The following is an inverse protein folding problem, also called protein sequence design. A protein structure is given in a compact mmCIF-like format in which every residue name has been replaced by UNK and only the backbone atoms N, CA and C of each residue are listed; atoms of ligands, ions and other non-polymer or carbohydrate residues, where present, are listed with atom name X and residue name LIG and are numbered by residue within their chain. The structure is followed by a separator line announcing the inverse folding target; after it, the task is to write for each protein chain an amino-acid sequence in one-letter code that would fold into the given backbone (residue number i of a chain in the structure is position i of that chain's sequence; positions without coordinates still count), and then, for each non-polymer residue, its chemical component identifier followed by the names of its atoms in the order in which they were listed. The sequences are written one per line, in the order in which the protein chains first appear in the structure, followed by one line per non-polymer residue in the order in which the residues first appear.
data_IF_519759029991
#
_entry.id   IF_519759029991
#
_cell.length_a   1.000
_cell.length_b   1.000
_cell.length_c   1.000
_cell.angle_alpha   90.00
_cell.angle_beta   90.00
_cell.angle_gamma   90.00
#
_symmetry.space_group_name_H-M   'P 1'
#
loop_
_entity.id
_entity.type
_entity.pdbx_description
1 polymer ?
#
# COMPACT_ATOMS: atom_id res chain seq x y z
N UNK A 1 -40.93 -1.03 -18.11
CA UNK A 1 -39.60 -1.09 -18.49
C UNK A 1 -38.23 -0.70 -17.72
N UNK A 2 -36.95 -1.19 -17.54
CA UNK A 2 -36.50 -0.97 -16.00
C UNK A 2 -35.40 -0.26 -16.34
N UNK A 3 -34.92 1.09 -16.05
CA UNK A 3 -34.09 1.34 -16.24
C UNK A 3 -33.29 2.56 -15.07
N UNK A 4 -32.82 2.23 -14.32
CA UNK A 4 -31.94 3.39 -12.94
C UNK A 4 -31.18 2.41 -11.74
N UNK A 5 -30.20 1.37 -12.39
CA UNK A 5 -29.09 0.69 -11.83
C UNK A 5 -27.91 0.73 -12.79
N UNK A 6 -27.42 2.30 -12.26
CA UNK A 6 -26.14 2.63 -13.22
C UNK A 6 -25.47 3.51 -12.24
N UNK A 7 -25.78 4.31 -11.16
CA UNK A 7 -25.14 5.51 -10.49
C UNK A 7 -24.40 4.66 -8.96
N UNK A 8 -24.39 3.64 -8.68
CA UNK A 8 -23.60 3.53 -7.65
C UNK A 8 -22.35 2.98 -7.63
N UNK A 9 -21.98 2.57 -8.34
CA UNK A 9 -20.22 1.98 -8.99
C UNK A 9 -19.03 2.74 -8.79
N UNK A 10 -19.66 3.93 -9.73
CA UNK A 10 -18.54 5.28 -9.50
C UNK A 10 -18.27 5.61 -8.34
N UNK A 11 -19.35 5.58 -6.90
CA UNK A 11 -18.74 6.26 -6.12
C UNK A 11 -17.59 5.58 -4.81
N UNK A 12 -17.69 4.13 -5.14
CA UNK A 12 -16.52 3.08 -4.18
C UNK A 12 -15.58 3.06 -5.33
N UNK A 13 -15.65 3.27 -6.44
CA UNK A 13 -14.13 3.38 -6.89
C UNK A 13 -13.34 4.74 -6.69
N UNK A 14 -14.02 5.86 -7.10
CA UNK A 14 -13.38 7.16 -6.73
C UNK A 14 -12.66 7.50 -5.47
N UNK A 15 -13.28 6.76 -4.36
CA UNK A 15 -12.34 6.83 -2.85
C UNK A 15 -11.35 6.10 -2.86
N UNK A 16 -11.13 4.81 -3.88
CA UNK A 16 -9.71 4.93 -3.79
C UNK A 16 -8.67 5.21 -4.37
N UNK A 17 -8.84 6.48 -5.16
CA UNK A 17 -7.66 7.06 -5.42
C UNK A 17 -7.32 8.34 -5.19
N UNK A 18 -7.25 8.43 -3.86
CA UNK A 18 -6.55 9.45 -3.18
C UNK A 18 -5.28 9.27 -2.01
N UNK A 19 -4.10 9.60 -2.24
CA UNK A 19 -3.23 9.44 -1.20
C UNK A 19 -3.87 8.90 0.09
N UNK A 20 -3.18 7.65 0.82
CA UNK A 20 -3.37 7.37 1.74
C UNK A 20 -3.12 8.59 3.16
N UNK A 21 -3.92 8.64 3.67
CA UNK A 21 -2.69 9.42 5.39
C UNK A 21 -1.92 8.82 5.83
N UNK A 22 -0.86 9.68 6.15
CA UNK A 22 1.01 9.17 6.62
C UNK A 22 0.02 7.86 8.04
N UNK A 23 -0.68 8.22 8.70
CA UNK A 23 -0.81 7.43 9.55
C UNK A 23 -2.07 5.95 9.17
N UNK A 24 -2.47 6.33 7.92
CA UNK A 24 -3.56 5.10 7.83
C UNK A 24 -2.03 4.39 7.02
N UNK A 25 -1.59 4.34 6.32
CA UNK A 25 -0.44 4.05 5.62
C UNK A 25 0.90 3.15 6.87
N UNK A 26 0.97 3.96 7.81
CA UNK A 26 2.09 3.70 9.22
C UNK A 26 0.75 2.14 9.64
N UNK A 27 -0.64 2.54 9.67
CA UNK A 27 -1.33 0.95 10.37
C UNK A 27 -0.97 0.16 9.38
N UNK A 28 -1.49 0.02 8.46
CA UNK A 28 -1.33 -0.77 7.06
C UNK A 28 -0.60 -1.38 7.12
N UNK A 29 0.93 -0.70 7.08
CA UNK A 29 2.63 -1.51 7.15
C UNK A 29 2.56 -2.02 8.14
N UNK A 30 2.10 -1.51 9.46
CA UNK A 30 2.31 -2.90 10.72
C UNK A 30 1.01 -3.65 10.85
N UNK A 31 0.37 -3.72 9.93
CA UNK A 31 -0.82 -4.89 9.72
C UNK A 31 -0.12 -5.86 8.95
N UNK A 32 0.51 -5.35 8.11
CA UNK A 32 0.73 -6.38 7.08
C UNK A 32 2.36 -7.18 7.78
N UNK A 33 2.15 -8.70 8.20
CA UNK A 33 2.41 -9.71 8.40
C UNK A 33 3.51 -10.73 7.78
N UNK A 34 2.94 -10.74 6.80
CA UNK A 34 3.50 -11.42 5.46
C UNK A 34 3.18 -11.40 4.14
N UNK A 35 4.17 -11.78 2.94
CA UNK A 35 4.22 -11.25 2.00
C UNK A 35 3.31 -10.44 1.39
N UNK A 36 2.53 -11.56 1.01
CA UNK A 36 0.99 -11.49 0.53
C UNK A 36 0.47 -10.03 0.59
N UNK A 37 0.21 -9.66 2.09
CA UNK A 37 -0.54 -8.73 2.31
C UNK A 37 0.33 -7.34 2.30
N UNK A 38 1.55 -7.88 2.25
CA UNK A 38 2.44 -6.56 1.83
C UNK A 38 2.58 -5.77 0.09
N UNK A 39 2.35 -7.16 -0.58
CA UNK A 39 2.02 -7.52 -1.96
C UNK A 39 0.63 -6.71 -2.44
N UNK A 40 -0.24 -7.29 -1.57
CA UNK A 40 -1.83 -6.56 -1.67
C UNK A 40 -1.59 -5.36 -1.35
N UNK A 41 -0.77 -4.73 -0.77
CA UNK A 41 -0.84 -3.54 -0.25
C UNK A 41 -0.19 -2.41 -1.26
N UNK A 42 0.73 -3.17 -1.66
CA UNK A 42 2.01 -2.39 -3.29
C UNK A 42 0.91 -2.29 -4.37
N UNK A 43 0.58 -3.10 -4.66
CA UNK A 43 -0.87 -3.13 -5.95
C UNK A 43 -1.69 -2.17 -5.89
N UNK A 44 -2.50 -2.06 -4.55
CA UNK A 44 -3.43 -1.07 -4.53
C UNK A 44 -3.17 0.41 -4.46
N UNK A 45 -1.53 0.68 -4.15
CA UNK A 45 -1.01 1.71 -3.93
C UNK A 45 -0.60 2.06 -5.76
N UNK A 46 -0.03 1.34 -6.39
CA UNK A 46 -0.04 1.44 -7.63
C UNK A 46 -1.57 1.81 -8.50
N UNK A 47 -2.85 1.51 -8.16
CA UNK A 47 -3.96 2.08 -8.44
C UNK A 47 -4.29 3.78 -7.78
N UNK A 48 -2.84 4.16 -7.07
CA UNK A 48 -3.30 5.47 -6.70
C UNK A 48 -2.71 6.64 -7.79
N UNK A 49 -3.10 7.76 -7.70
CA UNK A 49 -2.01 8.80 -8.79
C UNK A 49 -1.59 9.57 -7.89
N UNK A 50 -0.04 9.46 -8.45
CA UNK A 50 0.79 10.10 -7.59
C UNK A 50 1.47 9.03 -6.08
N UNK A 51 1.18 8.40 -5.94
CA UNK A 51 1.63 7.70 -4.89
C UNK A 51 2.99 7.24 -5.35
N UNK A 52 4.40 7.28 -4.53
CA UNK A 52 5.53 6.85 -4.69
C UNK A 52 5.43 5.40 -5.03
N UNK A 53 6.50 4.60 -4.84
CA UNK A 53 6.79 3.14 -4.75
C UNK A 53 6.52 2.90 -3.28
N UNK A 54 6.23 1.87 -2.96
CA UNK A 54 6.08 1.54 -1.10
C UNK A 54 7.48 1.31 -0.73
N UNK A 55 8.48 0.92 -1.37
CA UNK A 55 9.93 1.06 -0.76
C UNK A 55 10.56 2.48 -0.69
N UNK A 56 10.12 3.61 -1.87
CA UNK A 56 10.61 4.93 -0.72
C UNK A 56 9.50 5.17 0.03
N UNK A 57 8.55 4.52 0.02
CA UNK A 57 7.59 5.22 1.68
C UNK A 57 7.98 5.05 2.97
N UNK A 58 8.44 3.68 2.55
CA UNK A 58 9.16 3.02 4.00
C UNK A 58 10.60 3.46 4.48
N UNK A 59 11.44 3.96 3.38
CA UNK A 59 12.23 4.56 3.46
C UNK A 59 11.95 5.83 4.06
N UNK A 60 11.02 6.75 3.40
CA UNK A 60 10.47 8.08 4.03
C UNK A 60 10.46 8.10 5.73
N UNK A 61 9.51 6.88 5.54
CA UNK A 61 8.79 6.62 7.10
C UNK A 61 10.29 6.87 8.17
N UNK A 62 10.93 5.22 7.73
CA UNK A 62 12.25 5.26 8.35
C UNK A 62 12.92 6.52 8.75
N UNK A 63 13.44 7.27 8.20
CA UNK A 63 14.48 8.18 7.90
C UNK A 63 13.80 9.69 8.91
N UNK A 64 12.01 9.32 8.83
CA UNK A 64 11.13 10.49 9.59
C UNK A 64 11.01 9.87 11.10
N UNK A 65 11.40 8.85 11.54
CA UNK A 65 11.40 7.70 12.71
C UNK A 65 9.96 7.62 13.09
N UNK A 66 8.68 7.41 11.98
CA UNK A 66 7.55 7.24 12.21
C UNK A 66 7.30 6.19 12.39
N UNK A 67 8.23 4.78 11.79
CA UNK A 67 8.23 3.36 12.28
C UNK A 67 9.59 2.95 12.74
N UNK A 68 9.59 2.11 13.54
CA UNK A 68 10.23 1.32 14.26
C UNK A 68 11.87 0.82 12.74
N UNK A 69 13.01 0.77 13.26
CA UNK A 69 14.20 -0.10 12.20
C UNK A 69 13.99 -1.51 12.34
N UNK A 70 13.22 -1.72 13.18
CA UNK A 70 12.88 -3.27 12.96
C UNK A 70 11.77 -3.91 11.84
N UNK A 71 10.61 -2.73 11.85
CA UNK A 71 9.77 -2.80 10.96
C UNK A 71 10.21 -2.65 9.62
N UNK A 72 10.47 -1.77 9.61
CA UNK A 72 11.43 -0.96 8.44
C UNK A 72 12.37 -2.35 7.74
N UNK A 73 13.08 -2.78 8.69
CA UNK A 73 14.25 -4.17 7.74
C UNK A 73 13.16 -4.94 7.37
N UNK A 74 12.19 -5.81 8.51
CA UNK A 74 11.13 -6.81 8.18
C UNK A 74 10.90 -6.32 6.48
N UNK A 75 9.97 -5.48 6.31
CA UNK A 75 9.18 -5.00 5.49
C UNK A 75 10.15 -4.64 3.90
N UNK A 76 11.49 -4.34 4.13
CA UNK A 76 12.23 -4.05 3.30
C UNK A 76 12.92 -5.28 2.55
N UNK A 77 13.14 -6.74 3.61
CA UNK A 77 13.32 -7.64 3.10
C UNK A 77 12.31 -8.49 2.96
N UNK A 78 11.28 -8.50 2.99
CA UNK A 78 9.97 -8.25 2.15
C UNK A 78 10.00 -8.71 0.75
N UNK A 79 9.96 -6.95 0.38
CA UNK A 79 10.01 -6.70 -0.95
C UNK A 79 11.19 -7.14 -1.18
N UNK A 80 12.06 -7.20 -1.31
CA UNK A 80 13.36 -7.60 -1.51
C UNK A 80 13.16 -9.00 -2.01
N UNK A 81 12.70 -10.04 -1.42
CA UNK A 81 12.69 -11.42 -1.50
C UNK A 81 11.00 -11.70 -2.52
N UNK A 82 10.18 -10.33 -2.56
CA UNK A 82 9.26 -10.41 -3.83
C UNK A 82 9.74 -10.67 -5.22
N UNK A 83 10.79 -9.29 -5.15
CA UNK A 83 11.35 -8.88 -6.66
C UNK A 83 12.48 -10.30 -7.16
N UNK A 84 13.19 -10.84 -6.01
CA UNK A 84 13.95 -12.08 -6.39
C UNK A 84 13.18 -13.21 -6.85
N UNK A 85 13.17 -13.72 -8.28
CA UNK A 85 12.40 -15.01 -8.69
C UNK A 85 12.86 -15.81 -8.22
N UNK A 86 12.56 -17.03 -7.38
CA UNK A 86 13.45 -18.41 -6.96
C UNK A 86 13.57 -19.00 -8.80
N UNK A 87 14.93 -18.90 -8.82
CA UNK A 87 15.99 -19.45 -9.93
C UNK A 87 15.78 -20.92 -9.63
#
# INVERSE_FOLDING_TARGET
MTETLRRNDVATSQLLQTLPSEDTLIDALRGCRHTEELEALEQRLRGVSEAPPLFEWICDLLVARRISRGLAARLLTQLHSQQQPST
#
